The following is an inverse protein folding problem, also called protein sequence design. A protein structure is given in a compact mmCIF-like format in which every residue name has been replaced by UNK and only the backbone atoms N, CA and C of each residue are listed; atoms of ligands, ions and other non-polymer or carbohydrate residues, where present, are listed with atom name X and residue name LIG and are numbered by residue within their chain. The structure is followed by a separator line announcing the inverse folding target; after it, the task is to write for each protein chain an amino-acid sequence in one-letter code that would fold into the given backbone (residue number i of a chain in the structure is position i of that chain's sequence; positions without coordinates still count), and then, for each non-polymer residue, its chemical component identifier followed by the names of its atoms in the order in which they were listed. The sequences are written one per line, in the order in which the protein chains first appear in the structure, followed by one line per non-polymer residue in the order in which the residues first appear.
data_IF_444064235176
#
_entry.id   IF_444064235176
#
_cell.length_a   1.000
_cell.length_b   1.000
_cell.length_c   1.000
_cell.angle_alpha   90.00
_cell.angle_beta   90.00
_cell.angle_gamma   90.00
#
_symmetry.space_group_name_H-M   'P 1'
#
loop_
_entity.id
_entity.type
_entity.pdbx_description
1 polymer ?
#
# COMPACT_ATOMS: atom_id res chain seq x y z
N UNK A 1 -28.28 2.64 -48.63
CA UNK A 1 -28.07 3.75 -48.75
C UNK A 1 -28.54 4.92 -48.47
N UNK A 2 -29.82 5.17 -48.35
CA UNK A 2 -30.53 6.21 -47.60
C UNK A 2 -29.81 6.73 -46.41
N UNK A 3 -29.72 5.93 -45.56
CA UNK A 3 -29.57 6.08 -44.40
C UNK A 3 -28.07 6.75 -44.21
N UNK A 4 -26.97 6.13 -45.00
CA UNK A 4 -25.57 6.90 -45.12
C UNK A 4 -25.74 8.45 -45.89
N UNK A 5 -26.58 8.26 -46.82
CA UNK A 5 -27.14 9.69 -47.02
C UNK A 5 -27.34 10.88 -46.59
N UNK A 6 -28.82 10.55 -45.68
CA UNK A 6 -29.07 11.49 -44.37
C UNK A 6 -28.11 11.43 -43.07
N UNK A 7 -27.26 10.81 -43.27
CA UNK A 7 -26.12 11.14 -42.27
C UNK A 7 -25.22 11.77 -42.62
N UNK A 8 -24.29 12.14 -43.92
CA UNK A 8 -23.61 12.99 -44.50
C UNK A 8 -24.06 13.96 -44.77
N UNK A 9 -25.65 14.10 -45.59
CA UNK A 9 -26.26 15.36 -45.72
C UNK A 9 -27.79 15.65 -44.75
N UNK A 10 -27.60 15.87 -43.89
CA UNK A 10 -29.03 15.76 -42.60
C UNK A 10 -29.84 16.93 -43.34
N UNK A 11 -30.71 16.67 -43.51
CA UNK A 11 -31.48 17.54 -44.72
C UNK A 11 -33.11 17.96 -43.31
N UNK A 12 -33.64 17.03 -43.33
CA UNK A 12 -34.19 16.91 -41.58
C UNK A 12 -33.91 17.13 -40.08
N UNK A 13 -34.64 18.07 -39.99
CA UNK A 13 -34.63 18.54 -38.45
C UNK A 13 -34.34 18.08 -37.43
N UNK A 14 -34.89 16.93 -37.45
CA UNK A 14 -34.75 15.16 -36.01
C UNK A 14 -33.11 15.03 -36.81
N UNK A 15 -32.78 14.70 -37.38
CA UNK A 15 -31.67 13.83 -38.33
C UNK A 15 -30.19 15.25 -37.60
N UNK A 16 -30.34 16.39 -37.71
CA UNK A 16 -29.78 17.29 -37.01
C UNK A 16 -29.96 17.19 -36.24
N UNK A 17 -30.81 17.17 -35.26
CA UNK A 17 -30.71 16.97 -33.31
C UNK A 17 -30.12 15.78 -33.33
N UNK A 18 -30.56 14.66 -33.79
CA UNK A 18 -29.66 13.26 -33.28
C UNK A 18 -28.58 13.50 -33.72
N UNK A 19 -27.90 14.07 -34.67
CA UNK A 19 -26.04 14.30 -34.83
C UNK A 19 -25.55 14.75 -34.38
N UNK A 20 -26.21 15.94 -33.70
CA UNK A 20 -25.76 17.24 -32.63
C UNK A 20 -25.88 16.39 -31.10
N UNK A 21 -27.17 15.40 -30.65
CA UNK A 21 -26.96 14.78 -29.71
C UNK A 21 -25.81 13.90 -29.31
N UNK A 22 -25.75 12.97 -30.45
CA UNK A 22 -24.88 12.10 -30.62
C UNK A 22 -23.35 12.27 -30.34
N UNK A 23 -23.18 13.94 -31.66
CA UNK A 23 -21.82 14.49 -30.95
C UNK A 23 -21.66 15.07 -29.44
N UNK A 24 -22.48 15.25 -29.03
CA UNK A 24 -22.56 16.06 -27.38
C UNK A 24 -22.33 15.01 -26.69
N UNK A 25 -22.89 13.26 -26.66
CA UNK A 25 -22.63 12.61 -26.09
C UNK A 25 -21.07 11.64 -26.45
N UNK A 26 -20.87 11.95 -27.29
CA UNK A 26 -19.24 11.30 -27.66
C UNK A 26 -18.28 12.72 -27.12
N UNK A 27 -18.38 13.83 -27.76
CA UNK A 27 -17.69 14.97 -26.47
C UNK A 27 -17.22 15.00 -24.86
N UNK A 28 -18.54 14.26 -24.57
CA UNK A 28 -18.65 13.88 -23.26
C UNK A 28 -18.02 12.92 -22.92
N UNK A 29 -18.51 11.52 -23.74
CA UNK A 29 -17.38 10.18 -23.26
C UNK A 29 -16.01 10.63 -23.48
N UNK A 30 -16.20 11.55 -24.50
CA UNK A 30 -14.23 11.63 -24.70
C UNK A 30 -13.80 12.41 -23.50
N UNK A 31 -14.50 13.21 -23.22
CA UNK A 31 -14.04 14.51 -21.74
C UNK A 31 -13.73 13.26 -20.24
N UNK A 32 -15.15 12.35 -20.52
CA UNK A 32 -14.81 11.58 -19.05
C UNK A 32 -13.35 11.05 -18.94
N UNK A 33 -13.39 10.14 -20.15
CA UNK A 33 -12.19 9.18 -20.10
C UNK A 33 -11.04 10.62 -20.06
N UNK A 34 -10.77 11.28 -20.82
CA UNK A 34 -9.79 12.16 -20.35
C UNK A 34 -9.27 12.87 -18.85
N UNK A 35 -10.26 13.03 -18.47
CA UNK A 35 -10.26 13.72 -17.19
C UNK A 35 -9.91 12.14 -16.33
N UNK A 36 -10.55 11.01 -16.04
CA UNK A 36 -10.66 9.79 -16.16
C UNK A 36 -9.14 9.14 -15.73
N UNK A 37 -8.59 9.58 -17.30
CA UNK A 37 -6.77 8.83 -17.43
C UNK A 37 -5.82 9.56 -16.65
N UNK A 38 -6.58 11.37 -16.89
CA UNK A 38 -5.73 12.50 -15.67
C UNK A 38 -5.35 11.72 -14.43
N UNK A 39 -7.01 11.88 -13.82
CA UNK A 39 -7.27 11.55 -12.67
C UNK A 39 -6.02 10.39 -11.97
N UNK A 40 -6.13 9.12 -12.92
CA UNK A 40 -5.44 7.78 -12.42
C UNK A 40 -3.87 8.15 -12.44
N UNK A 41 -3.46 8.81 -13.44
CA UNK A 41 -2.32 9.02 -14.18
C UNK A 41 -1.85 10.61 -12.92
N UNK A 42 -2.50 11.07 -11.86
CA UNK A 42 -2.19 12.16 -10.94
C UNK A 42 -2.31 10.83 -9.47
N UNK A 43 -2.88 10.03 -9.39
CA UNK A 43 -3.10 8.78 -8.13
C UNK A 43 -1.94 7.97 -8.26
N UNK A 44 -1.49 7.41 -9.64
CA UNK A 44 -0.26 6.23 -9.69
C UNK A 44 1.05 6.95 -10.05
N UNK A 45 0.69 8.51 -9.91
CA UNK A 45 1.95 9.23 -9.54
C UNK A 45 1.93 10.43 -9.00
N UNK A 46 1.84 9.97 -7.40
CA UNK A 46 1.72 11.19 -6.39
C UNK A 46 2.75 12.27 -6.30
N UNK A 47 2.57 13.07 -5.25
CA UNK A 47 3.65 14.04 -4.93
C UNK A 47 4.49 13.27 -3.99
N UNK A 48 5.77 13.44 -4.42
CA UNK A 48 6.86 12.93 -3.76
C UNK A 48 7.17 13.96 -2.56
N UNK A 49 7.03 13.22 -1.56
CA UNK A 49 7.21 13.54 0.20
C UNK A 49 8.84 13.30 0.63
N UNK A 50 9.71 14.15 -0.26
CA UNK A 50 11.00 14.06 0.24
C UNK A 50 11.33 14.36 1.60
N UNK A 51 11.35 13.68 2.76
CA UNK A 51 12.12 14.10 4.46
C UNK A 51 13.67 14.49 3.97
N UNK A 52 13.94 15.53 3.56
CA UNK A 52 15.67 15.90 3.73
C UNK A 52 15.38 15.61 5.46
N UNK A 53 15.94 14.02 5.40
CA UNK A 53 16.34 14.15 7.12
C UNK A 53 18.28 13.79 7.12
N UNK A 54 18.21 14.71 8.02
CA UNK A 54 19.83 14.68 8.46
C UNK A 54 20.09 13.58 9.08
N UNK A 55 20.51 12.43 8.31
CA UNK A 55 21.31 11.29 9.18
C UNK A 55 21.65 11.01 10.37
N UNK A 56 23.09 12.31 9.95
CA UNK A 56 23.84 12.76 11.41
C UNK A 56 23.05 13.09 12.31
N UNK A 57 21.62 13.07 12.39
CA UNK A 57 21.06 13.20 13.81
C UNK A 57 20.25 12.56 14.31
N UNK A 58 20.80 11.21 13.96
CA UNK A 58 20.24 9.76 15.04
C UNK A 58 21.19 9.24 15.42
N UNK A 59 20.92 8.97 16.77
CA UNK A 59 22.13 7.90 17.90
C UNK A 59 22.84 6.65 17.08
N UNK A 60 21.54 6.25 16.22
CA UNK A 60 22.49 4.71 15.87
C UNK A 60 21.77 5.16 13.69
N UNK A 61 23.78 5.17 13.61
CA UNK A 61 23.73 5.62 11.89
C UNK A 61 23.20 4.70 11.38
N UNK A 62 22.24 4.05 10.43
CA UNK A 62 21.50 3.03 9.50
C UNK A 62 22.89 3.06 8.46
N UNK A 63 23.12 1.86 8.39
CA UNK A 63 23.66 1.42 7.53
C UNK A 63 22.19 1.28 5.70
N UNK A 64 22.84 1.53 4.91
CA UNK A 64 22.70 2.04 3.84
C UNK A 64 22.43 0.80 2.98
N UNK A 65 21.24 0.36 2.49
CA UNK A 65 21.33 -0.99 1.62
C UNK A 65 21.03 -0.60 0.29
N UNK A 66 21.36 -0.98 -0.59
CA UNK A 66 20.99 -1.08 -2.00
C UNK A 66 20.47 -2.38 -2.27
N UNK A 67 19.11 -2.04 -3.28
CA UNK A 67 18.70 -3.85 -3.49
C UNK A 67 18.07 -3.60 -4.86
N UNK A 68 17.82 -4.22 -5.97
CA UNK A 68 17.06 -4.16 -7.16
C UNK A 68 16.20 -5.26 -7.00
N UNK A 69 14.71 -4.40 -7.80
CA UNK A 69 13.83 -5.04 -7.48
C UNK A 69 13.72 -6.10 -8.97
N UNK A 70 13.21 -7.35 -8.92
CA UNK A 70 13.16 -8.24 -9.87
C UNK A 70 12.10 -7.45 -11.29
N UNK A 71 12.46 -8.64 -12.64
CA UNK A 71 11.02 -7.40 -13.14
C UNK A 71 11.81 -5.96 -14.10
N UNK A 72 12.91 -6.08 -13.72
CA UNK A 72 13.58 -4.44 -14.59
C UNK A 72 12.74 -3.03 -13.75
N UNK A 73 11.90 -3.41 -12.72
CA UNK A 73 11.91 -2.56 -11.52
C UNK A 73 12.48 -1.42 -10.91
N UNK A 74 14.13 -1.59 -11.37
CA UNK A 74 15.05 -0.49 -11.01
C UNK A 74 15.22 -1.14 -9.10
N UNK A 75 15.90 -0.17 -8.72
CA UNK A 75 17.23 -0.25 -7.78
C UNK A 75 16.19 0.63 -6.63
N UNK A 76 16.10 -0.26 -5.46
CA UNK A 76 15.84 0.71 -4.17
C UNK A 76 16.91 0.95 -3.16
N UNK A 77 16.86 2.13 -2.77
CA UNK A 77 17.08 2.78 -1.51
C UNK A 77 16.72 1.96 0.04
N UNK A 78 17.20 1.34 0.95
CA UNK A 78 16.76 1.32 2.19
C UNK A 78 17.17 1.52 3.28
N UNK A 79 17.34 2.14 4.42
CA UNK A 79 17.80 2.09 5.77
C UNK A 79 17.47 0.67 6.92
N UNK A 80 18.99 0.22 6.75
CA UNK A 80 19.06 -0.89 8.12
C UNK A 80 19.04 -0.40 9.29
N UNK A 81 18.57 0.07 10.48
CA UNK A 81 18.99 -0.85 11.94
C UNK A 81 19.21 -1.75 12.45
N UNK A 82 20.37 -1.82 12.30
CA UNK A 82 20.90 -3.41 13.70
C UNK A 82 20.26 -3.12 14.93
N UNK A 83 19.35 -4.37 15.39
CA UNK A 83 19.44 -4.62 16.58
C UNK A 83 20.06 -5.61 17.13
N UNK A 84 19.45 -6.59 18.21
CA UNK A 84 20.21 -7.73 18.43
C UNK A 84 20.41 -8.84 17.62
N UNK A 85 21.76 -8.93 17.82
CA UNK A 85 22.09 -10.49 17.15
C UNK A 85 21.10 -11.32 16.96
N UNK A 86 21.11 -12.12 15.69
CA UNK A 86 19.94 -12.90 15.87
C UNK A 86 18.21 -12.69 16.29
N UNK A 87 18.50 -11.15 16.19
CA UNK A 87 16.53 -11.00 16.49
C UNK A 87 16.11 -10.68 15.34
N UNK A 88 14.64 -10.92 15.56
CA UNK A 88 13.93 -10.90 13.91
C UNK A 88 14.29 -9.50 13.00
N UNK A 89 13.93 -9.36 12.37
CA UNK A 89 14.08 -8.29 11.43
C UNK A 89 12.57 -7.75 10.94
N UNK A 90 12.31 -6.67 11.70
CA UNK A 90 10.67 -6.29 10.78
C UNK A 90 11.16 -5.03 10.06
N UNK A 91 10.60 -4.91 8.88
CA UNK A 91 10.05 -4.56 7.77
C UNK A 91 9.19 -3.67 7.62
N UNK A 92 9.83 -2.35 7.53
CA UNK A 92 8.31 -0.89 7.93
C UNK A 92 7.99 -0.68 6.20
N UNK A 93 6.78 -1.24 5.96
CA UNK A 93 6.03 -0.64 4.69
C UNK A 93 5.17 0.20 4.88
N UNK A 94 5.56 2.13 4.13
CA UNK A 94 4.72 2.79 4.40
C UNK A 94 3.59 2.96 3.37
N UNK A 95 2.77 3.82 3.72
CA UNK A 95 1.35 3.69 3.01
C UNK A 95 1.69 5.20 1.77
N UNK A 96 0.74 5.01 1.19
CA UNK A 96 0.23 5.74 -0.20
C UNK A 96 0.52 7.68 0.36
N UNK A 97 1.76 8.15 -0.64
CA UNK A 97 1.86 9.62 -0.88
C UNK A 97 2.76 9.61 0.95
N UNK A 98 2.92 8.62 0.96
CA UNK A 98 4.08 8.64 2.74
C UNK A 98 5.82 8.73 1.82
N UNK A 99 6.46 8.36 2.97
CA UNK A 99 7.53 8.40 2.55
C UNK A 99 8.47 7.53 4.27
N UNK A 100 9.49 6.29 3.90
CA UNK A 100 10.64 5.73 5.06
C UNK A 100 10.77 6.56 5.81
N UNK A 101 11.12 8.17 6.06
CA UNK A 101 11.29 9.16 6.94
C UNK A 101 10.46 9.45 7.66
N UNK A 102 8.76 9.15 7.43
CA UNK A 102 7.93 9.36 8.29
C UNK A 102 7.73 8.13 9.24
N UNK A 103 8.34 6.96 9.23
CA UNK A 103 8.25 5.80 9.90
C UNK A 103 9.68 5.66 11.18
N UNK A 104 10.76 6.89 11.00
CA UNK A 104 11.41 6.71 12.20
C UNK A 104 11.00 6.42 13.62
N UNK A 105 10.14 6.98 13.77
CA UNK A 105 9.71 6.86 15.55
C UNK A 105 9.20 5.82 15.75
N UNK A 106 8.51 4.61 14.89
CA UNK A 106 7.76 3.50 15.00
C UNK A 106 9.77 2.76 14.56
N UNK A 107 10.24 2.88 14.07
CA UNK A 107 11.86 2.33 13.99
C UNK A 107 12.42 2.43 15.12
N UNK A 108 12.45 3.54 15.56
CA UNK A 108 13.00 3.65 17.01
C UNK A 108 12.55 2.97 18.21
N UNK A 109 11.15 2.95 18.03
CA UNK A 109 10.29 2.31 19.32
C UNK A 109 10.65 0.84 18.98
N UNK A 110 10.80 0.07 17.62
CA UNK A 110 11.20 -1.43 17.85
C UNK A 110 12.82 -1.21 17.66
N UNK A 111 13.78 -0.79 17.65
CA UNK A 111 15.25 -0.76 17.74
C UNK A 111 15.49 -0.56 19.22
N UNK A 112 14.47 0.17 20.16
CA UNK A 112 14.76 0.53 21.73
C UNK A 112 14.47 -0.89 22.09
N UNK A 113 13.44 -2.16 21.72
CA UNK A 113 13.46 -3.30 22.22
C UNK A 113 14.17 -4.43 21.03
N UNK A 114 15.11 -3.87 20.58
CA UNK A 114 15.91 -5.24 19.91
C UNK A 114 15.58 -5.72 18.77
N UNK A 115 14.89 -5.26 17.95
CA UNK A 115 14.61 -5.86 16.94
C UNK A 115 15.87 -4.79 15.70
N UNK A 116 15.92 -5.59 14.92
CA UNK A 116 16.41 -5.13 13.36
C UNK A 116 15.45 -4.57 12.73
N UNK A 117 15.62 -3.51 12.24
CA UNK A 117 14.65 -2.67 11.53
C UNK A 117 15.09 -2.30 10.29
N UNK A 118 13.80 -2.19 9.18
CA UNK A 118 14.73 -2.08 7.50
C UNK A 118 13.22 -1.39 7.16
N UNK A 119 13.96 -0.44 7.04
CA UNK A 119 12.52 0.91 6.03
C UNK A 119 13.27 1.05 4.60
N UNK A 120 12.66 1.49 3.66
CA UNK A 120 12.70 1.82 2.45
C UNK A 120 11.28 2.70 1.66
N UNK A 121 11.96 3.41 0.76
CA UNK A 121 10.56 3.97 0.02
C UNK A 121 10.06 3.04 -1.12
N UNK A 122 9.12 3.13 -1.58
CA UNK A 122 7.88 2.51 -2.83
C UNK A 122 8.13 3.17 -3.93
N UNK A 123 8.64 2.60 -5.14
CA UNK A 123 8.23 3.57 -6.41
C UNK A 123 7.17 4.64 -6.25
N UNK A 124 7.72 5.50 -6.96
CA UNK A 124 6.41 6.75 -6.74
C UNK A 124 6.89 7.53 -5.24
N UNK A 125 7.08 7.45 -4.50
CA UNK A 125 7.30 7.87 -3.01
C UNK A 125 8.95 7.66 -3.33
N UNK A 126 8.86 8.56 -1.66
CA UNK A 126 9.87 9.57 -1.10
C UNK A 126 11.08 9.62 -1.92
N UNK A 127 12.11 9.02 -2.37
CA UNK A 127 13.29 9.62 -2.85
C UNK A 127 13.28 8.73 -4.31
N UNK A 128 12.23 7.82 -4.63
CA UNK A 128 11.93 6.48 -5.70
C UNK A 128 10.96 7.14 -6.71
N UNK A 129 11.64 7.81 -7.82
CA UNK A 129 10.72 8.27 -8.95
C UNK A 129 10.15 6.65 -9.73
N UNK A 130 9.41 7.11 -10.48
CA UNK A 130 8.23 5.95 -10.95
C UNK A 130 7.00 6.26 -10.71
N UNK A 131 6.39 4.99 -11.13
CA UNK A 131 4.75 4.86 -11.10
C UNK A 131 4.28 3.97 -10.10
N UNK A 132 3.34 4.32 -9.20
CA UNK A 132 2.95 3.19 -8.23
C UNK A 132 1.69 2.18 -9.27
N UNK A 133 1.55 1.08 -8.28
CA UNK A 133 0.67 0.27 -9.15
C UNK A 133 -0.35 -0.10 -8.08
N UNK A 134 -0.11 0.69 -7.13
CA UNK A 134 -0.77 0.58 -5.39
C UNK A 134 -1.33 -0.95 -5.31
N UNK A 135 -0.05 -1.33 -5.38
CA UNK A 135 0.22 -2.57 -4.45
C UNK A 135 0.76 -3.34 -5.47
N UNK A 136 0.20 -3.29 -6.56
CA UNK A 136 0.55 -4.77 -7.40
C UNK A 136 1.94 -5.39 -7.61
N UNK A 137 2.90 -4.28 -8.15
CA UNK A 137 4.61 -4.63 -8.31
C UNK A 137 4.99 -4.10 -6.89
N UNK A 138 4.79 -3.20 -6.09
CA UNK A 138 5.06 -2.89 -4.81
C UNK A 138 5.28 -4.09 -4.05
N UNK A 139 4.66 -5.28 -3.92
CA UNK A 139 4.77 -6.56 -3.64
C UNK A 139 6.36 -7.12 -3.89
N UNK A 140 6.57 -7.44 -5.25
CA UNK A 140 8.02 -7.34 -5.49
C UNK A 140 9.10 -6.76 -4.58
N UNK A 141 8.74 -5.56 -4.84
CA UNK A 141 10.01 -4.84 -3.53
C UNK A 141 10.30 -4.94 -2.45
N UNK A 142 8.61 -5.46 -1.52
CA UNK A 142 8.97 -6.21 -0.28
C UNK A 142 9.32 -7.59 -0.35
N UNK A 143 8.99 -8.25 -1.56
CA UNK A 143 9.58 -9.53 -1.55
C UNK A 143 11.63 -9.51 -1.89
N UNK A 144 11.95 -8.44 -2.61
CA UNK A 144 13.72 -8.10 -2.92
C UNK A 144 14.01 -7.33 -1.28
N UNK A 145 13.38 -6.88 -0.52
CA UNK A 145 14.02 -6.51 0.70
C UNK A 145 13.55 -7.61 1.28
N UNK A 146 12.63 -8.60 1.36
CA UNK A 146 13.10 -9.98 2.07
C UNK A 146 14.10 -10.69 2.05
N UNK A 147 14.49 -10.60 0.58
CA UNK A 147 15.68 -11.76 -0.12
C UNK A 147 17.15 -11.06 0.11
N UNK A 148 17.33 -9.25 0.00
CA UNK A 148 18.35 -9.35 0.63
C UNK A 148 18.74 -9.04 1.94
N UNK A 149 17.88 -8.88 3.02
CA UNK A 149 18.13 -9.30 4.22
C UNK A 149 17.99 -10.75 4.70
N UNK A 150 17.42 -11.53 4.17
CA UNK A 150 17.47 -13.12 4.32
C UNK A 150 19.43 -13.24 4.40
N UNK A 151 20.13 -12.55 2.56
CA UNK A 151 20.98 -13.17 2.66
C UNK A 151 22.64 -12.66 3.28
N UNK A 152 21.65 -11.66 3.99
CA UNK A 152 22.92 -11.25 5.20
C UNK A 152 23.11 -12.55 6.38
N UNK A 153 24.75 -12.67 6.39
CA UNK A 153 25.11 -13.53 7.78
C UNK A 153 25.06 -13.42 8.96
N UNK A 154 24.71 -11.93 9.27
CA UNK A 154 24.29 -11.57 10.90
C UNK A 154 22.89 -11.45 11.31
N UNK A 155 22.00 -11.94 9.99
CA UNK A 155 20.83 -11.92 10.20
C UNK A 155 19.81 -13.27 10.28
N UNK A 156 18.71 -13.47 11.25
CA UNK A 156 18.14 -14.49 11.01
C UNK A 156 17.57 -14.70 9.64
N UNK A 157 17.32 -15.76 8.62
CA UNK A 157 17.09 -15.90 7.37
C UNK A 157 15.52 -16.23 7.62
N UNK A 158 15.36 -16.84 8.34
CA UNK A 158 13.34 -16.98 8.67
C UNK A 158 12.98 -16.14 9.32
N UNK A 159 12.83 -15.38 10.32
CA UNK A 159 12.33 -14.53 11.51
C UNK A 159 11.98 -13.36 10.93
N UNK A 160 11.25 -12.72 10.00
CA UNK A 160 10.76 -11.52 9.58
C UNK A 160 9.03 -11.17 10.21
N UNK A 161 9.55 -9.97 10.54
CA UNK A 161 7.92 -9.37 10.93
C UNK A 161 7.58 -7.95 9.61
N UNK A 162 6.61 -7.91 9.12
CA UNK A 162 5.77 -7.14 8.44
C UNK A 162 4.94 -6.35 9.15
N UNK A 163 4.94 -4.68 9.10
CA UNK A 163 4.32 -3.74 9.33
C UNK A 163 3.74 -3.07 7.96
N UNK A 164 2.61 -2.64 7.70
CA UNK A 164 2.51 -1.99 6.41
C UNK A 164 1.08 -1.50 7.00
N UNK A 165 1.34 0.32 6.08
CA UNK A 165 0.03 1.04 5.76
C UNK A 165 -0.41 1.21 4.79
N UNK A 166 -2.02 1.27 4.79
CA UNK A 166 -2.31 1.07 3.20
C UNK A 166 -2.07 0.50 2.02
N UNK A 167 -1.15 0.91 0.96
CA UNK A 167 -0.36 0.42 0.16
C UNK A 167 0.28 -0.43 1.04
N UNK A 168 1.16 -0.32 1.89
CA UNK A 168 2.12 -1.15 2.49
C UNK A 168 1.38 -2.31 2.83
N UNK A 169 0.61 -1.84 3.60
CA UNK A 169 -0.40 -3.31 4.07
C UNK A 169 -0.29 -4.22 3.04
N UNK A 170 -1.09 -3.97 1.74
CA UNK A 170 -1.44 -4.81 0.95
C UNK A 170 -0.10 -5.61 0.54
N UNK A 171 0.74 -4.85 0.29
CA UNK A 171 2.04 -5.44 -0.05
C UNK A 171 2.77 -6.51 0.99
N UNK A 172 2.46 -5.80 1.81
CA UNK A 172 3.08 -7.55 3.46
C UNK A 172 2.35 -8.35 3.37
N UNK A 173 0.67 -8.21 2.84
CA UNK A 173 0.18 -9.42 3.37
C UNK A 173 0.19 -10.12 2.04
N UNK A 174 0.55 -9.51 1.00
CA UNK A 174 0.29 -10.44 -0.80
C UNK A 174 1.69 -10.96 -0.23
N UNK A 175 2.71 -10.30 0.42
CA UNK A 175 4.37 -11.31 0.07
C UNK A 175 4.19 -12.09 1.50
N UNK A 176 3.85 -11.71 2.62
CA UNK A 176 3.14 -12.88 4.12
C UNK A 176 2.57 -14.12 2.85
N UNK A 177 1.33 -14.26 2.32
CA UNK A 177 0.88 -15.58 1.42
C UNK A 177 1.60 -16.40 0.76
N UNK A 178 2.78 -15.77 0.35
CA UNK A 178 3.62 -17.11 -0.13
C UNK A 178 4.92 -17.18 0.54
N UNK A 179 5.47 -16.51 0.98
CA UNK A 179 6.91 -16.13 1.67
C UNK A 179 6.62 -16.88 3.27
N UNK A 180 7.01 -18.12 3.62
CA UNK A 180 7.07 -18.85 4.87
C UNK A 180 8.07 -18.02 6.18
N UNK A 181 9.20 -16.97 5.56
CA UNK A 181 9.53 -16.72 6.69
C UNK A 181 9.00 -14.96 7.37
N UNK A 182 8.00 -14.94 6.56
CA UNK A 182 7.35 -14.08 7.49
C UNK A 182 6.28 -14.64 8.60
N UNK A 183 6.84 -14.18 9.48
CA UNK A 183 6.17 -14.79 11.05
C UNK A 183 5.17 -13.92 11.63
N UNK A 184 5.05 -12.94 11.79
CA UNK A 184 4.28 -12.23 12.12
C UNK A 184 4.10 -10.69 11.54
N UNK A 185 2.66 -10.08 11.46
CA UNK A 185 2.45 -9.11 10.44
C UNK A 185 1.24 -7.88 11.18
N UNK A 186 1.89 -6.88 11.36
CA UNK A 186 0.50 -5.72 10.99
C UNK A 186 0.17 -5.12 10.07
N UNK A 187 -1.39 -4.87 9.75
CA UNK A 187 -1.76 -4.27 8.74
C UNK A 187 -2.85 -3.48 9.37
N UNK A 188 -2.55 -2.18 9.00
CA UNK A 188 -3.08 -0.92 9.18
C UNK A 188 -3.80 -0.55 7.99
N UNK A 189 -5.40 -0.27 7.91
CA UNK A 189 -6.32 0.59 7.20
C UNK A 189 -6.13 0.16 5.78
N UNK A 190 -6.18 -1.34 5.94
CA UNK A 190 -5.52 -2.44 4.59
C UNK A 190 -6.71 -2.36 3.32
N UNK A 191 -6.54 -2.35 2.12
CA UNK A 191 -7.79 -2.34 1.46
C UNK A 191 -7.38 -4.06 0.77
N UNK A 192 -8.52 -3.97 0.30
CA UNK A 192 -8.86 -5.35 -0.63
C UNK A 192 -8.08 -5.69 -2.00
N UNK A 193 -8.38 -4.35 -3.02
CA UNK A 193 -8.05 -4.70 -3.96
C UNK A 193 -7.28 -3.45 -4.22
N UNK A 194 -6.44 -3.14 -5.29
CA UNK A 194 -5.49 -1.69 -5.58
C UNK A 194 -6.57 -0.81 -6.23
N UNK A 195 -7.97 -0.94 -6.84
CA UNK A 195 -9.00 -0.02 -7.11
C UNK A 195 -9.55 0.82 -6.18
N UNK A 196 -9.48 -0.05 -4.97
CA UNK A 196 -10.47 0.88 -4.26
C UNK A 196 -9.58 2.16 -3.85
N UNK A 197 -8.09 1.88 -3.89
CA UNK A 197 -7.21 3.56 -3.56
C UNK A 197 -7.47 4.05 -4.90
N UNK A 198 -8.45 3.92 -6.04
CA UNK A 198 -8.19 4.61 -6.93
C UNK A 198 -9.49 5.34 -6.89
N UNK A 199 -10.46 4.38 -6.22
CA UNK A 199 -12.03 5.57 -5.48
C UNK A 199 -11.72 6.21 -4.46
N UNK A 200 -10.31 5.65 -3.42
CA UNK A 200 -10.16 7.34 -2.46
C UNK A 200 -10.03 8.17 -2.77
N UNK A 201 -8.81 8.14 -3.99
CA UNK A 201 -8.10 9.39 -4.94
C UNK A 201 -9.17 10.03 -5.49
N UNK A 202 -10.17 9.23 -6.32
CA UNK A 202 -11.34 10.35 -7.08
C UNK A 202 -11.90 10.64 -6.07
N UNK A 203 -12.56 10.53 -5.30
CA UNK A 203 -13.46 11.04 -3.65
C UNK A 203 -12.31 12.46 -3.29
N UNK A 204 -11.02 12.17 -2.88
CA UNK A 204 -10.65 13.46 -2.61
C UNK A 204 -10.45 14.32 -3.36
N UNK A 205 -10.52 14.43 -4.74
CA UNK A 205 -10.51 15.10 -5.96
C UNK A 205 -11.84 15.79 -5.89
N UNK A 206 -12.62 15.19 -4.46
CA UNK A 206 -13.81 15.97 -4.94
C UNK A 206 -14.94 15.14 -5.98
N UNK A 207 -14.52 14.41 -7.10
CA UNK A 207 -15.20 13.99 -7.64
C UNK A 207 -16.20 12.30 -7.34
N UNK A 208 -15.86 12.11 -6.44
CA UNK A 208 -16.78 10.78 -5.66
C UNK A 208 -18.19 10.82 -5.89
N UNK A 209 -18.78 12.11 -5.76
CA UNK A 209 -19.94 12.23 -6.26
C UNK A 209 -20.59 11.59 -7.56
N UNK A 210 -19.82 11.40 -8.35
CA UNK A 210 -19.98 11.00 -9.76
C UNK A 210 -19.65 9.25 -9.92
N UNK A 211 -20.61 8.80 -9.73
CA UNK A 211 -20.35 7.45 -9.78
C UNK A 211 -19.51 6.85 -11.33
N UNK A 212 -20.38 7.55 -12.00
CA UNK A 212 -19.65 7.09 -13.80
C UNK A 212 -18.32 7.80 -13.92
N UNK A 213 -17.84 8.34 -13.19
CA UNK A 213 -16.01 9.56 -12.64
C UNK A 213 -15.46 8.25 -12.49
N UNK A 214 -15.96 7.76 -10.69
CA UNK A 214 -14.93 6.09 -10.30
C UNK A 214 -15.10 4.88 -11.28
N UNK A 215 -16.11 4.90 -11.56
CA UNK A 215 -16.00 3.91 -12.62
C UNK A 215 -15.30 4.25 -13.93
N UNK A 216 -15.27 5.27 -14.35
CA UNK A 216 -14.38 5.44 -15.81
C UNK A 216 -12.75 5.25 -15.47
N UNK A 217 -12.36 6.15 -14.12
CA UNK A 217 -11.01 5.74 -13.60
C UNK A 217 -10.61 4.69 -13.09
N UNK A 218 -11.29 3.78 -12.36
CA UNK A 218 -11.46 2.09 -12.43
C UNK A 218 -10.60 1.28 -13.26
N UNK A 219 -11.84 1.63 -14.49
CA UNK A 219 -11.41 1.15 -15.80
C UNK A 219 -10.12 1.56 -16.35
N UNK A 220 -9.82 2.93 -16.33
CA UNK A 220 -8.67 3.14 -17.31
C UNK A 220 -7.15 2.81 -15.99
N UNK A 221 -8.01 2.59 -14.68
CA UNK A 221 -6.51 1.63 -13.66
C UNK A 221 -6.25 0.50 -14.24
N UNK A 222 -7.54 0.11 -14.52
CA UNK A 222 -7.53 -2.04 -15.05
C UNK A 222 -6.83 -1.97 -16.37
N UNK A 223 -7.05 -0.95 -17.24
CA UNK A 223 -6.54 -1.10 -18.47
C UNK A 223 -4.76 -0.71 -18.32
N UNK A 224 -4.63 0.20 -17.36
CA UNK A 224 -2.60 0.31 -17.19
C UNK A 224 -2.33 -0.94 -16.83
N UNK A 225 -3.31 -1.58 -15.96
CA UNK A 225 -2.62 -2.60 -14.71
C UNK A 225 -3.21 -4.54 -15.14
N UNK A 226 -3.36 -4.15 -16.92
CA UNK A 226 -4.22 -5.12 -17.56
C UNK A 226 -3.74 -6.85 -17.24
N UNK A 227 -2.09 -6.63 -16.94
CA UNK A 227 -1.61 -8.14 -16.37
C UNK A 227 -1.93 -8.42 -15.11
N UNK A 228 -2.20 -7.57 -14.36
CA UNK A 228 -3.03 -8.17 -12.81
C UNK A 228 -4.41 -7.89 -13.06
N UNK A 229 -5.35 -8.40 -14.36
CA UNK A 229 -6.61 -8.36 -13.85
C UNK A 229 -7.62 -9.59 -13.37
N UNK A 230 -6.78 -10.62 -13.62
CA UNK A 230 -6.92 -12.09 -12.66
C UNK A 230 -6.42 -12.01 -11.45
N UNK A 231 -5.40 -11.17 -11.03
CA UNK A 231 -4.67 -11.49 -9.43
C UNK A 231 -6.07 -10.93 -8.86
N UNK A 232 -6.48 -12.35 -7.83
CA UNK A 232 -8.18 -12.18 -6.63
C UNK A 232 -7.94 -11.03 -5.81
N UNK A 233 -9.07 -10.82 -4.83
CA UNK A 233 -8.97 -10.09 -3.69
C UNK A 233 -8.24 -10.53 -2.71
N UNK A 234 -7.30 -9.78 -1.87
CA UNK A 234 -6.80 -10.28 -0.76
C UNK A 234 -7.82 -10.89 0.07
N UNK A 235 -8.58 -10.80 0.31
CA UNK A 235 -9.80 -11.50 1.05
C UNK A 235 -10.14 -12.90 0.56
N UNK A 236 -9.40 -13.40 -0.41
CA UNK A 236 -9.55 -14.74 -1.01
C UNK A 236 -7.90 -15.97 -0.90
N UNK A 237 -7.65 -15.06 -0.10
CA UNK A 237 -6.15 -15.41 0.07
C UNK A 237 -5.78 -15.55 1.53
N UNK A 238 -6.56 -15.04 2.58
CA UNK A 238 -6.15 -14.99 4.14
C UNK A 238 -6.13 -16.30 4.41
N UNK A 239 -6.37 -17.44 3.93
CA UNK A 239 -6.43 -18.80 4.40
C UNK A 239 -5.02 -19.25 4.29
N UNK A 240 -4.02 -18.69 3.40
CA UNK A 240 -2.46 -18.56 3.35
C UNK A 240 -1.86 -18.21 4.38
N UNK A 241 -2.36 -17.49 5.21
CA UNK A 241 -1.52 -17.27 6.67
C UNK A 241 -2.12 -17.85 8.42
N UNK A 242 -2.77 -18.64 7.80
CA UNK A 242 -2.54 -19.91 9.19
C UNK A 242 -1.63 -19.65 9.53
N UNK A 243 -1.40 -19.71 10.82
CA UNK A 243 -0.44 -19.69 11.54
C UNK A 243 0.50 -18.59 11.76
N UNK A 244 0.36 -17.05 11.12
CA UNK A 244 0.91 -16.28 10.75
C UNK A 244 0.04 -15.25 12.01
N UNK A 245 0.39 -15.30 13.31
CA UNK A 245 0.14 -13.83 13.82
C UNK A 245 -0.38 -12.62 13.33
N UNK A 246 -1.42 -11.86 12.98
CA UNK A 246 -2.13 -11.04 12.18
C UNK A 246 -2.73 -9.99 13.26
N UNK A 247 -2.21 -8.47 13.14
CA UNK A 247 -2.40 -7.57 14.20
C UNK A 247 -3.23 -6.53 12.88
N UNK A 248 -4.66 -6.43 12.87
CA UNK A 248 -5.59 -5.91 11.92
C UNK A 248 -5.51 -4.30 12.75
N UNK A 249 -5.38 -2.90 12.31
CA UNK A 249 -5.80 -2.19 12.85
C UNK A 249 -6.71 -1.26 11.77
N UNK A 250 -7.69 -0.58 12.45
CA UNK A 250 -8.73 -0.25 11.82
C UNK A 250 -8.89 1.37 12.77
N UNK A 251 -8.69 2.20 11.54
CA UNK A 251 -9.35 3.37 11.97
C UNK A 251 -10.31 4.13 10.90
N UNK A 252 -10.85 4.39 12.45
CA UNK A 252 -12.26 5.48 11.66
C UNK A 252 -12.46 6.50 11.08
N UNK A 253 -11.17 7.23 11.02
CA UNK A 253 -11.36 8.32 10.15
C UNK A 253 -11.60 8.08 8.80
N UNK A 254 -10.93 6.70 8.04
CA UNK A 254 -11.40 6.17 6.60
C UNK A 254 -12.10 5.03 6.98
N UNK A 255 -13.97 5.29 6.94
CA UNK A 255 -14.62 4.34 7.14
C UNK A 255 -14.81 3.76 6.04
N UNK A 256 -14.37 4.07 4.55
CA UNK A 256 -14.41 2.62 3.99
C UNK A 256 -12.88 1.79 4.10
N UNK A 257 -11.83 2.03 4.32
CA UNK A 257 -10.64 0.94 4.70
C UNK A 257 -10.88 0.46 6.00
N UNK A 258 -11.30 1.55 6.59
CA UNK A 258 -11.92 0.52 8.14
C UNK A 258 -13.10 -0.19 7.75
N UNK A 259 -13.90 -0.32 7.43
CA UNK A 259 -14.82 -1.59 6.80
C UNK A 259 -14.25 -2.77 6.25
N UNK A 260 -13.40 -2.19 5.21
CA UNK A 260 -12.62 -3.19 4.55
C UNK A 260 -11.65 -4.41 5.53
N UNK A 261 -10.88 -3.47 6.16
CA UNK A 261 -9.66 -4.13 7.50
C UNK A 261 -10.49 -4.84 8.18
N UNK A 262 -12.25 -4.24 8.82
CA UNK A 262 -12.88 -5.14 9.38
C UNK A 262 -13.00 -6.43 9.15
N UNK A 263 -14.08 -6.82 7.43
CA UNK A 263 -14.23 -7.70 7.06
C UNK A 263 -12.96 -9.03 6.82
N UNK A 264 -11.66 -8.06 6.62
CA UNK A 264 -10.36 -9.00 6.91
C UNK A 264 -10.30 -9.94 7.79
N UNK A 265 -10.31 -8.89 9.27
CA UNK A 265 -10.32 -9.45 10.37
C UNK A 265 -11.08 -10.69 10.19
N UNK A 266 -12.43 -10.76 9.96
CA UNK A 266 -13.51 -11.48 10.28
C UNK A 266 -12.71 -12.52 9.74
N UNK A 267 -12.68 -12.77 8.59
CA UNK A 267 -12.54 -13.77 7.22
C UNK A 267 -11.20 -14.36 8.08
N UNK A 268 -9.87 -13.57 8.31
CA UNK A 268 -8.51 -14.23 9.20
C UNK A 268 -8.61 -15.60 9.82
N UNK A 269 -7.45 -16.05 9.41
CA UNK A 269 -7.62 -17.38 10.05
C UNK A 269 -6.61 -17.10 11.79
N UNK A 270 -6.81 -17.44 12.33
CA UNK A 270 -6.33 -17.45 13.75
C UNK A 270 -4.69 -17.82 13.87
N UNK A 271 -3.71 -17.23 14.14
CA UNK A 271 -3.87 -16.11 15.54
C UNK A 271 -4.13 -14.85 15.03
N UNK A 272 -5.19 -14.33 15.05
CA UNK A 272 -5.62 -12.61 14.94
C UNK A 272 -5.80 -11.87 15.96
N UNK A 273 -5.68 -10.24 16.01
CA UNK A 273 -5.44 -9.70 16.80
C UNK A 273 -6.46 -8.79 16.05
N UNK A 274 -7.27 -7.41 16.68
CA UNK A 274 -8.02 -6.47 16.35
C UNK A 274 -7.78 -5.13 17.20
N UNK A 275 -6.94 -4.17 16.58
CA UNK A 275 -7.55 -2.46 17.12
C UNK A 275 -7.86 -1.81 16.37
N UNK A 276 -8.84 -1.05 17.34
CA UNK A 276 -9.63 -0.17 16.69
C UNK A 276 -9.16 1.28 17.05
N UNK A 277 -8.34 2.38 16.20
CA UNK A 277 -8.29 3.55 16.97
C UNK A 277 -8.90 4.42 15.93
N UNK A 278 -9.29 5.79 16.66
CA UNK A 278 -10.10 7.02 15.67
C UNK A 278 -9.53 7.27 14.71
N UNK A 279 -8.12 7.67 14.74
CA UNK A 279 -7.04 8.00 13.80
C UNK A 279 -6.08 7.37 13.37
N UNK A 280 -5.87 7.36 11.96
CA UNK A 280 -5.28 6.13 11.10
C UNK A 280 -3.94 6.53 10.48
N UNK A 281 -4.17 7.61 9.97
CA UNK A 281 -2.81 8.00 9.33
C UNK A 281 -1.16 8.52 10.45
N UNK A 282 -0.72 7.26 10.32
CA UNK A 282 0.50 7.10 11.64
C UNK A 282 1.17 8.94 11.70
N UNK A 283 1.29 9.34 10.41
CA UNK A 283 1.98 10.41 10.32
C UNK A 283 1.58 11.78 10.81
N UNK A 284 0.04 11.57 10.44
CA UNK A 284 -0.46 13.37 11.40
C UNK A 284 -1.27 12.67 12.76
N UNK A 285 -0.87 11.65 13.26
CA UNK A 285 -1.40 11.40 14.92
C UNK A 285 -0.39 12.18 15.69
N UNK A 286 -0.94 13.08 17.07
CA UNK A 286 -0.71 13.62 18.07
C UNK A 286 0.18 12.98 18.67
N UNK A 287 1.28 13.33 19.03
CA UNK A 287 2.29 12.88 20.15
C UNK A 287 1.96 11.17 21.20
N UNK A 288 0.47 11.60 21.68
CA UNK A 288 -0.16 10.86 23.01
C UNK A 288 -0.33 9.57 21.79
N UNK A 289 -1.66 9.97 20.72
CA UNK A 289 -2.10 9.15 20.20
C UNK A 289 -0.79 8.07 19.07
N UNK A 290 0.27 8.90 18.62
CA UNK A 290 1.15 8.20 18.32
C UNK A 290 2.38 6.73 19.11
N UNK A 291 2.60 7.51 20.30
CA UNK A 291 3.30 6.35 21.47
C UNK A 291 1.92 5.13 21.84
N UNK A 292 0.86 5.65 22.08
CA UNK A 292 -0.16 4.23 22.01
C UNK A 292 -0.37 3.78 21.04
N UNK A 293 -0.55 3.75 19.75
CA UNK A 293 -0.10 3.12 18.28
C UNK A 293 1.35 2.27 18.53
N UNK A 294 2.31 3.19 18.85
CA UNK A 294 3.55 2.53 18.69
C UNK A 294 3.48 1.27 19.81
N UNK A 295 2.91 1.73 21.06
CA UNK A 295 3.13 0.67 22.03
C UNK A 295 2.58 -0.45 21.96
N UNK A 296 0.96 -0.34 20.94
CA UNK A 296 0.25 -1.58 20.17
C UNK A 296 1.23 -2.37 19.69
N UNK A 297 2.12 -1.83 18.35
CA UNK A 297 2.50 -2.33 17.26
C UNK A 297 4.31 -3.25 17.69
N UNK A 298 4.28 -2.12 18.93
CA UNK A 298 5.42 -3.36 19.82
C UNK A 298 5.12 -4.28 20.72
N UNK A 299 4.03 -4.01 21.42
CA UNK A 299 3.45 -5.30 21.89
C UNK A 299 3.45 -6.31 21.55
N UNK A 300 2.36 -6.06 20.16
CA UNK A 300 2.39 -7.51 19.24
C UNK A 300 3.82 -8.02 19.03
N UNK A 301 4.47 -7.26 18.52
CA UNK A 301 5.94 -8.26 17.91
C UNK A 301 6.31 -8.67 19.30
N UNK A 302 6.27 -8.18 20.11
CA UNK A 302 7.14 -8.67 21.56
C UNK A 302 6.57 -10.12 22.24
N UNK A 303 4.90 -10.10 21.55
CA UNK A 303 4.61 -11.23 22.04
C UNK A 303 4.31 -12.50 21.31
N UNK A 304 4.77 -11.93 19.74
CA UNK A 304 4.12 -12.77 18.57
C UNK A 304 5.62 -13.37 17.59
N UNK A 305 6.42 -12.19 18.07
CA UNK A 305 7.76 -12.54 17.31
C UNK A 305 8.94 -11.85 18.39
N UNK A 306 9.30 -12.27 19.42
CA UNK A 306 9.92 -11.95 20.70
C UNK A 306 11.54 -11.82 19.75
N UNK A 307 12.05 -10.83 20.56
CA UNK A 307 13.44 -10.54 19.77
C UNK A 307 14.60 -10.98 20.07
N UNK A 308 14.40 -11.96 21.57
CA UNK A 308 15.02 -12.89 22.38
C UNK A 308 14.76 -14.19 22.46
N UNK A 309 15.19 -15.18 21.91
CA UNK A 309 14.45 -16.94 22.15
C UNK A 309 14.02 -16.61 23.44
N UNK A 310 13.58 -16.25 24.39
CA UNK A 310 12.46 -16.70 25.41
C UNK A 310 11.38 -16.97 24.88
N UNK A 311 11.09 -18.13 24.59
CA UNK A 311 9.51 -18.86 24.66
C UNK A 311 8.84 -18.19 25.62
N UNK A 312 7.88 -17.27 26.25
CA UNK A 312 7.06 -17.18 26.68
C UNK A 312 5.93 -18.09 26.82
N UNK A 313 6.17 -18.79 27.67
CA UNK A 313 5.72 -20.29 28.73
C UNK A 313 4.40 -20.25 28.87
#
# INVERSE_FOLDING_TARGET
MQILYELRYPTRWYTKLLMALSALVFFAVLATTAIAGFLVYRIVKPQRTSSEINMASFPGRPEVLNFEVPGGLGTREGWFFPGFRGAPTIILCHGYESSRGELLTLESALQDHQYNVFIFDFAAHGANAGISTLGYREVDEVRAAVDLLAARPDLDPTRFGLWGYNLGAYAALREAERDKRIRALVLDSVYDEPKQMVKVGVERNGLGGFPFMVRAAGLSFEYLNYAHREDPPLSQKLLALVGVPTLYIQALDDPELAETTRQMFLKAPEPREQAILPHGNFVSLNDEEKRAYENRVVSFFLVRLPASGMTVR
#
